data_IF_201055510717
#
_entry.id   IF_201055510717
#
_cell.length_a   1.000
_cell.length_b   1.000
_cell.length_c   1.000
_cell.angle_alpha   90.00
_cell.angle_beta   90.00
_cell.angle_gamma   90.00
#
_symmetry.space_group_name_H-M   'P 1'
#
loop_
_entity.id
_entity.type
_entity.pdbx_description
1 polymer ?
#
# COMPACT_ATOMS: atom_id res chain seq x y z
N UNK A 1 -13.92 -13.78 -3.82
CA UNK A 1 -13.28 -12.45 -3.82
C UNK A 1 -13.18 -12.00 -2.65
N UNK A 2 -12.55 -12.00 -1.41
CA UNK A 2 -12.51 -11.04 -0.03
C UNK A 2 -11.16 -9.97 -0.02
N UNK A 3 -11.43 -8.95 0.86
CA UNK A 3 -10.15 -7.80 1.24
C UNK A 3 -9.82 -8.02 2.15
N UNK A 4 -8.57 -8.09 2.67
CA UNK A 4 -7.86 -8.35 4.02
C UNK A 4 -6.84 -6.93 4.38
N UNK A 5 -7.53 -6.65 5.61
CA UNK A 5 -6.17 -5.70 6.01
C UNK A 5 -5.01 -6.42 6.61
N UNK A 6 -3.70 -6.33 5.86
CA UNK A 6 -2.39 -7.08 6.46
C UNK A 6 -1.84 -5.92 6.90
N UNK A 7 -1.37 -5.77 7.81
CA UNK A 7 -0.53 -4.91 8.68
C UNK A 7 0.63 -5.07 9.12
N UNK A 8 1.55 -5.46 8.10
CA UNK A 8 3.16 -6.01 7.92
C UNK A 8 3.74 -4.89 9.15
N UNK A 9 4.36 -6.04 10.22
CA UNK A 9 5.43 -5.45 11.43
C UNK A 9 6.63 -5.32 10.99
N UNK A 10 6.82 -4.55 9.95
CA UNK A 10 8.43 -4.62 9.32
C UNK A 10 8.76 -3.36 9.73
N UNK A 11 10.16 -2.69 9.47
CA UNK A 11 11.49 -1.75 8.96
C UNK A 11 11.06 -1.41 7.74
N UNK A 12 11.82 0.05 7.81
CA UNK A 12 11.59 0.24 5.91
C UNK A 12 11.76 -0.70 4.98
N UNK A 13 13.61 -0.86 5.45
CA UNK A 13 13.89 -2.43 4.98
C UNK A 13 12.91 -3.61 4.13
N UNK A 14 12.01 -3.84 5.40
CA UNK A 14 11.20 -5.28 5.14
C UNK A 14 10.06 -4.35 4.11
N UNK A 15 9.35 -3.18 4.07
CA UNK A 15 8.85 -2.27 3.55
C UNK A 15 9.13 -2.43 1.59
N UNK A 16 10.63 -2.11 1.42
CA UNK A 16 11.10 -2.14 0.34
C UNK A 16 11.50 -3.56 -0.36
N UNK A 17 11.44 -4.47 1.02
CA UNK A 17 11.46 -6.19 0.59
C UNK A 17 10.04 -6.13 -0.09
N UNK A 18 9.18 -6.35 1.22
CA UNK A 18 7.86 -6.35 0.28
C UNK A 18 7.11 -5.85 -1.10
N UNK A 19 8.28 -4.31 -1.49
CA UNK A 19 7.54 -3.52 -3.06
C UNK A 19 8.15 -4.80 -3.56
N UNK A 20 9.74 -4.82 -3.85
CA UNK A 20 10.59 -5.43 -4.60
C UNK A 20 10.34 -6.46 -5.49
N UNK A 21 9.76 -7.51 -4.35
CA UNK A 21 9.75 -9.02 -4.57
C UNK A 21 7.78 -9.00 -4.80
N UNK A 22 7.01 -7.76 -4.35
CA UNK A 22 5.66 -8.21 -4.96
C UNK A 22 4.84 -9.14 -3.98
N UNK A 23 5.08 -9.14 -2.51
CA UNK A 23 4.55 -10.40 -1.74
C UNK A 23 3.79 -9.36 -0.72
N UNK A 24 2.74 -10.26 0.06
CA UNK A 24 2.64 -9.62 1.56
C UNK A 24 3.31 -10.71 2.42
N UNK A 25 3.51 -10.28 3.72
CA UNK A 25 3.90 -10.91 4.75
C UNK A 25 2.93 -10.88 6.08
N UNK A 26 3.05 -11.78 6.89
CA UNK A 26 3.19 -11.75 8.29
C UNK A 26 4.07 -11.31 9.24
N UNK A 27 5.41 -11.47 8.57
CA UNK A 27 6.66 -11.63 9.51
C UNK A 27 6.76 -13.10 9.59
N UNK A 28 7.22 -13.21 11.23
CA UNK A 28 7.71 -14.83 11.74
C UNK A 28 8.90 -15.44 11.13
N UNK A 29 9.91 -14.99 10.49
CA UNK A 29 10.81 -15.62 10.50
C UNK A 29 11.39 -16.47 11.85
N UNK A 30 11.38 -16.13 12.50
CA UNK A 30 11.59 -16.80 13.88
C UNK A 30 11.11 -18.75 14.08
N UNK A 31 9.70 -18.41 13.00
CA UNK A 31 8.95 -19.67 13.33
C UNK A 31 9.39 -20.71 11.77
N UNK A 32 9.34 -21.85 12.16
CA UNK A 32 9.92 -22.68 10.88
C UNK A 32 8.18 -22.98 9.92
N UNK A 33 8.29 -23.64 8.81
CA UNK A 33 7.83 -23.87 7.96
C UNK A 33 6.23 -24.32 8.17
N UNK A 34 5.36 -23.31 7.87
CA UNK A 34 3.80 -23.50 8.53
C UNK A 34 3.12 -24.07 7.47
N UNK A 35 3.38 -24.71 6.15
CA UNK A 35 2.57 -25.08 5.17
C UNK A 35 2.13 -26.52 5.32
N UNK A 36 2.19 -27.06 6.47
CA UNK A 36 1.64 -28.16 6.78
C UNK A 36 0.76 -28.60 7.34
N UNK A 37 0.19 -27.12 8.06
CA UNK A 37 -0.94 -26.51 9.11
C UNK A 37 -1.99 -27.40 8.51
N UNK A 38 -3.03 -27.39 9.28
CA UNK A 38 -4.23 -27.59 9.20
C UNK A 38 -5.33 -26.97 10.45
N UNK A 39 -4.58 -26.90 11.33
CA UNK A 39 -5.67 -26.46 12.64
C UNK A 39 -4.96 -25.26 13.27
N UNK A 40 -5.51 -24.28 13.87
CA UNK A 40 -4.70 -23.05 14.37
C UNK A 40 -4.11 -23.51 15.63
N UNK A 41 -4.43 -24.94 16.04
CA UNK A 41 -3.87 -25.37 17.94
C UNK A 41 -2.52 -25.69 17.47
N UNK A 42 -2.40 -25.74 16.13
CA UNK A 42 -0.84 -26.31 15.98
C UNK A 42 0.15 -25.25 15.84
N UNK A 43 -0.42 -24.30 15.15
CA UNK A 43 0.47 -22.68 15.18
C UNK A 43 0.22 -22.14 16.38
N UNK A 44 -0.85 -22.30 17.50
CA UNK A 44 -0.32 -21.93 18.83
C UNK A 44 0.75 -22.40 19.09
N UNK A 45 0.79 -24.06 19.34
CA UNK A 45 2.02 -24.77 19.83
C UNK A 45 2.99 -23.97 19.65
N UNK A 46 3.35 -23.95 18.12
CA UNK A 46 4.91 -23.09 17.71
C UNK A 46 5.14 -21.93 18.15
N UNK A 47 3.89 -21.31 18.66
CA UNK A 47 4.03 -20.30 19.37
C UNK A 47 4.67 -20.24 20.24
N UNK A 48 3.70 -21.09 21.45
CA UNK A 48 4.08 -21.27 23.01
C UNK A 48 5.47 -21.58 23.17
N UNK A 49 5.60 -23.11 22.33
CA UNK A 49 7.07 -23.30 22.09
C UNK A 49 8.27 -22.02 21.91
N UNK A 50 7.95 -21.20 21.24
CA UNK A 50 9.38 -20.30 20.80
C UNK A 50 8.45 -19.01 22.28
N UNK A 51 7.45 -19.06 22.72
CA UNK A 51 7.48 -17.79 23.64
C UNK A 51 6.28 -18.63 24.90
N UNK A 52 7.48 -19.48 25.60
CA UNK A 52 6.33 -19.81 27.20
C UNK A 52 5.84 -18.65 27.72
N UNK A 53 6.23 -17.64 27.82
CA UNK A 53 4.87 -16.56 28.43
C UNK A 53 4.34 -15.89 27.67
N UNK A 54 3.66 -16.44 26.65
CA UNK A 54 2.73 -15.82 25.78
C UNK A 54 1.45 -16.91 25.71
N UNK A 55 1.01 -17.39 26.92
CA UNK A 55 -0.39 -17.88 26.89
C UNK A 55 -2.10 -17.49 27.21
N UNK A 56 -2.50 -18.00 26.21
CA UNK A 56 -4.01 -17.82 26.84
C UNK A 56 -4.15 -16.91 25.77
N UNK A 57 -5.16 -15.99 25.30
CA UNK A 57 -5.90 -14.65 24.45
C UNK A 57 -4.82 -14.00 23.97
N UNK A 58 -3.36 -14.37 23.96
CA UNK A 58 -2.58 -13.28 22.74
C UNK A 58 -1.91 -14.39 22.19
N UNK A 59 -1.87 -15.29 22.71
CA UNK A 59 -1.33 -17.00 21.51
C UNK A 59 -2.55 -17.48 21.02
N UNK A 60 -3.55 -17.32 21.62
CA UNK A 60 -4.84 -17.65 20.33
C UNK A 60 -5.26 -16.34 19.35
N UNK A 61 -4.90 -15.09 20.00
CA UNK A 61 -5.13 -14.22 18.81
C UNK A 61 -3.83 -14.26 17.53
N UNK A 62 -2.64 -14.43 18.25
CA UNK A 62 -1.84 -14.46 16.79
C UNK A 62 -1.92 -15.88 16.04
N UNK A 63 -2.04 -16.65 16.81
CA UNK A 63 -2.23 -18.21 16.22
C UNK A 63 -3.26 -18.39 15.41
N UNK A 64 -4.37 -17.50 15.54
CA UNK A 64 -5.62 -17.08 14.61
C UNK A 64 -5.15 -16.40 13.70
N UNK A 65 -4.70 -15.04 13.72
CA UNK A 65 -4.03 -14.11 12.52
C UNK A 65 -2.71 -15.27 11.31
N UNK A 66 -2.04 -15.45 12.13
CA UNK A 66 -1.09 -16.57 11.26
C UNK A 66 -1.49 -17.52 10.45
N UNK A 67 -3.15 -18.22 11.21
CA UNK A 67 -3.05 -19.31 10.50
C UNK A 67 -4.50 -18.62 9.21
N UNK A 68 -4.91 -17.48 9.49
CA UNK A 68 -5.56 -17.31 8.47
C UNK A 68 -5.03 -16.77 7.09
N UNK A 69 -3.50 -15.83 7.77
CA UNK A 69 -2.74 -15.91 6.80
C UNK A 69 -2.40 -17.30 5.88
N UNK A 70 -2.24 -18.17 6.37
CA UNK A 70 -1.75 -19.33 5.54
C UNK A 70 -2.75 -20.19 4.96
N UNK A 71 -3.81 -20.20 5.66
CA UNK A 71 -5.21 -20.60 4.91
C UNK A 71 -6.42 -20.00 4.26
N UNK A 72 -6.67 -18.68 4.94
CA UNK A 72 -7.89 -18.55 4.22
C UNK A 72 -7.67 -17.07 3.50
N UNK A 73 -6.43 -16.17 3.72
CA UNK A 73 -6.27 -15.78 2.12
C UNK A 73 -6.06 -16.47 1.14
N UNK A 74 -7.02 -16.57 0.11
CA UNK A 74 -6.25 -17.15 -1.46
C UNK A 74 -6.23 -16.33 -2.69
N UNK A 75 -5.43 -16.85 -3.17
CA UNK A 75 -4.99 -16.43 -4.62
C UNK A 75 -6.32 -15.58 -5.24
N UNK A 76 -6.38 -14.40 -5.59
CA UNK A 76 -7.81 -13.51 -6.22
C UNK A 76 -8.53 -12.95 -5.05
N UNK A 77 -7.76 -12.79 -3.90
CA UNK A 77 -8.08 -12.02 -2.69
C UNK A 77 -7.66 -10.67 -3.10
N UNK A 78 -8.56 -9.47 -2.39
CA UNK A 78 -7.37 -8.48 -1.75
C UNK A 78 -6.81 -8.11 -0.98
N UNK A 79 -5.63 -7.45 -1.14
CA UNK A 79 -4.63 -7.36 0.46
C UNK A 79 -4.75 -5.31 0.13
N UNK A 80 -5.15 -5.05 1.58
CA UNK A 80 -4.66 -3.58 1.82
C UNK A 80 -2.80 -3.66 2.94
N UNK A 81 -2.31 -3.11 2.18
CA UNK A 81 -1.09 -3.17 3.20
C UNK A 81 -0.46 -1.59 3.54
N UNK A 82 -1.23 -1.20 5.14
CA UNK A 82 -0.67 0.18 5.32
C UNK A 82 0.82 0.10 5.89
N UNK A 83 1.60 1.27 5.18
CA UNK A 83 3.33 1.10 5.20
C UNK A 83 3.33 2.17 6.38
N UNK A 84 4.49 1.50 7.35
CA UNK A 84 4.86 2.70 8.80
C UNK A 84 5.21 3.61 8.44
N UNK A 85 6.46 3.61 7.74
CA UNK A 85 7.63 4.56 7.22
C UNK A 85 6.50 5.70 6.20
N UNK A 86 5.67 5.19 5.24
CA UNK A 86 5.04 6.31 4.90
C UNK A 86 3.31 6.65 5.24
N UNK A 87 3.27 7.96 4.84
CA UNK A 87 1.50 8.09 4.96
C UNK A 87 0.37 7.24 3.52
N UNK A 88 0.81 6.10 3.36
CA UNK A 88 0.51 5.12 2.47
C UNK A 88 0.28 3.63 2.54
N UNK A 89 -1.19 3.04 1.64
CA UNK A 89 -1.46 2.15 2.11
C UNK A 89 -1.71 1.66 0.75
N UNK A 90 -0.60 0.41 0.54
CA UNK A 90 -0.66 -0.27 -0.60
C UNK A 90 -1.60 -1.60 -0.99
N UNK A 91 -2.26 -1.08 -1.96
CA UNK A 91 -3.83 -2.40 -2.24
C UNK A 91 -3.25 -3.17 -3.40
N UNK A 92 -3.39 -4.74 -3.33
CA UNK A 92 -3.03 -5.58 -4.13
C UNK A 92 -3.94 -6.47 -4.52
N UNK A 93 -3.51 -7.74 -5.36
CA UNK A 93 -3.94 -8.79 -5.75
C UNK A 93 -3.24 -10.01 -5.17
N UNK A 94 -3.81 -11.25 -4.60
CA UNK A 94 -3.17 -11.97 -4.33
C UNK A 94 -3.18 -13.20 -5.67
N UNK A 95 -1.85 -13.38 -5.95
CA UNK A 95 -1.63 -14.06 -7.35
C UNK A 95 -0.99 -15.23 -6.84
N UNK A 96 -0.16 -15.82 -5.70
CA UNK A 96 0.29 -16.71 -5.41
C UNK A 96 -0.39 -17.33 -3.80
N UNK A 97 0.09 -18.87 -3.86
CA UNK A 97 -0.39 -19.83 -2.62
C UNK A 97 0.46 -19.24 -1.16
N UNK A 98 0.65 -19.81 -0.16
CA UNK A 98 1.60 -19.60 0.74
C UNK A 98 2.52 -20.16 0.76
N UNK A 99 3.78 -19.16 0.40
CA UNK A 99 5.11 -19.96 0.49
C UNK A 99 6.02 -19.28 1.89
N UNK A 100 6.87 -20.66 2.24
CA UNK A 100 7.64 -19.93 3.06
C UNK A 100 9.07 -20.03 2.43
N UNK A 101 9.74 -18.92 2.54
CA UNK A 101 10.96 -18.36 1.40
C UNK A 101 11.28 -17.06 2.56
N UNK A 102 12.23 -17.27 3.39
CA UNK A 102 13.50 -16.08 3.83
C UNK A 102 14.16 -15.31 2.99
N UNK A 103 13.45 -14.34 3.41
CA UNK A 103 13.46 -12.87 2.32
C UNK A 103 14.28 -11.87 3.66
N UNK A 104 14.09 -11.65 4.73
CA UNK A 104 14.68 -11.05 5.75
C UNK A 104 14.69 -11.84 7.05
N UNK A 105 15.45 -11.19 7.63
CA UNK A 105 15.63 -11.74 9.50
C UNK A 105 14.28 -11.12 10.01
N UNK A 106 12.98 -10.94 9.23
CA UNK A 106 11.67 -10.53 9.75
C UNK A 106 10.67 -11.34 8.81
N UNK A 107 10.92 -11.32 7.18
CA UNK A 107 10.18 -12.05 6.13
C UNK A 107 10.71 -13.22 5.97
N UNK A 108 9.49 -14.27 6.30
CA UNK A 108 9.46 -15.73 6.05
C UNK A 108 8.55 -16.35 5.57
N UNK A 109 7.15 -16.13 6.06
CA UNK A 109 6.22 -16.58 5.71
C UNK A 109 4.85 -15.38 4.96
N UNK A 110 4.71 -16.21 3.06
CA UNK A 110 4.85 -14.39 2.09
C UNK A 110 3.68 -15.56 1.25
N UNK A 111 3.12 -14.35 0.71
CA UNK A 111 2.29 -14.66 -0.27
C UNK A 111 2.80 -13.76 -1.79
N UNK A 112 2.78 -14.02 -2.67
CA UNK A 112 3.02 -13.43 -4.45
C UNK A 112 1.65 -12.53 -4.31
N UNK A 113 2.17 -11.05 -4.77
CA UNK A 113 0.88 -10.07 -4.67
C UNK A 113 1.07 -9.25 -6.34
N UNK A 114 0.26 -9.22 -6.71
CA UNK A 114 -0.03 -7.92 -7.99
C UNK A 114 -0.43 -6.32 -7.30
N UNK A 115 0.45 -5.55 -6.64
CA UNK A 115 0.30 -4.38 -6.47
C UNK A 115 -1.16 -3.64 -7.63
N UNK A 116 -2.01 -3.03 -7.28
CA UNK A 116 -2.89 -2.13 -7.95
C UNK A 116 -2.66 -0.58 -7.79
N UNK A 117 -3.09 -0.36 -6.47
CA UNK A 117 -3.24 1.10 -6.10
C UNK A 117 -2.56 1.41 -5.06
N UNK A 118 -1.76 2.46 -4.90
CA UNK A 118 -0.94 2.83 -3.22
C UNK A 118 -2.09 4.82 -3.18
N UNK A 119 -2.73 4.56 -2.13
CA UNK A 119 -3.44 5.59 -1.60
C UNK A 119 -3.14 6.01 -0.37
N UNK A 120 -3.46 7.50 -0.11
CA UNK A 120 -3.26 7.99 1.41
C UNK A 120 -4.07 7.08 2.27
N UNK A 121 -3.37 7.08 3.72
CA UNK A 121 -4.04 6.08 4.67
C UNK A 121 -5.48 6.87 5.26
N UNK A 122 -5.28 8.36 5.13
CA UNK A 122 -6.91 8.98 5.34
C UNK A 122 -7.73 9.08 4.50
N UNK A 123 -7.13 8.56 3.35
CA UNK A 123 -8.06 8.48 2.77
C UNK A 123 -8.73 6.89 2.73
N UNK A 124 -7.97 5.81 2.48
CA UNK A 124 -8.08 4.07 2.64
C UNK A 124 -9.09 4.11 3.95
N UNK A 125 -8.41 5.09 4.97
CA UNK A 125 -9.83 5.14 6.21
C UNK A 125 -11.21 5.53 6.32
N UNK A 126 -11.27 6.80 5.52
CA UNK A 126 -12.54 6.80 4.87
C UNK A 126 -13.42 6.52 4.25
N UNK A 127 -12.63 5.26 3.16
CA UNK A 127 -13.28 4.75 1.63
C UNK A 127 -14.02 3.51 2.56
N UNK A 128 -13.34 2.94 3.50
CA UNK A 128 -13.20 1.91 3.56
C UNK A 128 -13.69 1.78 5.09
N UNK A 129 -13.80 2.75 5.97
CA UNK A 129 -14.34 2.37 7.05
C UNK A 129 -13.69 1.41 8.24
N UNK A 130 -12.40 1.76 7.96
CA UNK A 130 -11.16 1.44 9.16
C UNK A 130 -10.66 1.96 9.69
N UNK A 131 -9.92 1.26 11.09
CA UNK A 131 -9.22 2.05 12.23
C UNK A 131 -7.69 1.60 11.41
N UNK A 132 -7.00 2.38 11.28
CA UNK A 132 -5.55 1.43 11.06
C UNK A 132 -4.75 1.56 12.34
N UNK A 133 -5.76 2.27 13.43
CA UNK A 133 -4.65 1.77 15.07
C UNK A 133 -5.16 1.14 15.81
N UNK A 134 -6.26 0.06 15.10
CA UNK A 134 -6.36 -1.15 15.78
C UNK A 134 -5.39 -2.10 15.80
N UNK A 135 -5.60 -3.17 16.77
CA UNK A 135 -4.16 -3.74 17.27
C UNK A 135 -3.92 -4.85 16.74
N UNK A 136 -4.96 -5.03 15.47
CA UNK A 136 -4.50 -7.05 14.61
C UNK A 136 -4.29 -6.39 13.94
N UNK A 137 -3.30 -7.41 13.44
CA UNK A 137 -2.66 -7.61 12.26
C UNK A 137 -3.22 -8.04 11.21
N UNK A 138 -4.05 -8.95 11.39
CA UNK A 138 -4.85 -9.04 10.06
C UNK A 138 -6.53 -8.94 10.15
N UNK A 139 -6.92 -8.60 9.23
CA UNK A 139 -8.46 -8.19 9.38
C UNK A 139 -9.35 -8.86 8.46
N UNK A 140 -10.42 -8.84 7.96
CA UNK A 140 -11.19 -8.53 6.92
C UNK A 140 -11.75 -7.66 6.64
N UNK A 141 -12.10 -6.21 5.44
CA UNK A 141 -12.21 -5.45 5.52
C UNK A 141 -13.88 -5.80 4.94
N UNK A 142 -15.12 -5.40 5.38
CA UNK A 142 -16.30 -5.53 4.98
C UNK A 142 -16.76 -3.96 3.92
N UNK A 143 -16.78 -4.77 2.73
CA UNK A 143 -17.17 -3.80 1.83
C UNK A 143 -18.00 -4.43 0.73
N UNK A 144 -18.35 -3.73 -0.40
CA UNK A 144 -19.31 -4.28 -1.15
C UNK A 144 -18.56 -4.63 -2.13
N UNK A 145 -18.93 -5.33 -3.26
CA UNK A 145 -18.21 -6.03 -4.72
C UNK A 145 -17.94 -4.59 -5.19
N UNK A 146 -19.06 -3.94 -5.72
CA UNK A 146 -18.82 -2.64 -6.52
C UNK A 146 -17.11 -2.12 -6.16
N UNK A 147 -16.85 -1.49 -5.01
CA UNK A 147 -15.83 -0.83 -4.95
C UNK A 147 -14.75 -1.86 -5.12
N UNK A 148 -14.56 -3.01 -5.05
CA UNK A 148 -13.87 -4.13 -5.24
C UNK A 148 -13.81 -4.77 -6.41
N UNK A 149 -14.32 -4.49 -7.40
CA UNK A 149 -14.49 -4.35 -8.73
C UNK A 149 -13.69 -3.24 -8.89
N UNK A 150 -14.01 -2.00 -9.00
CA UNK A 150 -13.13 -0.53 -9.18
C UNK A 150 -11.98 -0.64 -9.14
N UNK A 151 -11.31 -1.46 -7.76
CA UNK A 151 -9.88 -1.92 -7.46
C UNK A 151 -8.93 -2.84 -8.59
N UNK A 152 -10.37 -3.58 -9.10
CA UNK A 152 -9.60 -4.19 -10.19
C UNK A 152 -9.46 -4.00 -11.49
N UNK A 153 -10.80 -3.35 -12.04
CA UNK A 153 -10.73 -2.68 -12.90
C UNK A 153 -9.15 -2.14 -13.58
N UNK A 154 -8.48 -2.69 -14.71
CA UNK A 154 -7.52 -2.43 -15.33
C UNK A 154 -8.29 -0.87 -16.08
N UNK A 155 -7.52 0.30 -15.60
CA UNK A 155 -8.66 1.49 -17.21
C UNK A 155 -8.04 0.90 -18.05
N UNK A 156 -8.85 1.30 -19.39
CA UNK A 156 -8.58 0.47 -20.18
C UNK A 156 -7.50 1.61 -21.36
N UNK A 157 -6.36 1.66 -22.25
CA UNK A 157 -5.60 2.42 -22.26
C UNK A 157 -5.65 3.15 -22.90
N UNK A 158 -7.23 3.23 -23.54
CA UNK A 158 -7.96 4.54 -24.11
C UNK A 158 -7.92 5.74 -23.31
N UNK A 159 -8.56 4.83 -21.68
CA UNK A 159 -8.60 6.15 -20.53
C UNK A 159 -7.39 6.78 -19.97
N UNK A 160 -6.81 5.41 -19.97
CA UNK A 160 -5.42 6.18 -19.87
C UNK A 160 -4.28 7.11 -20.70
N UNK A 161 -5.02 7.02 -21.78
CA UNK A 161 -4.07 7.60 -23.13
C UNK A 161 -4.31 9.11 -22.46
N UNK A 162 -6.29 9.29 -22.74
CA UNK A 162 -6.81 10.38 -22.14
C UNK A 162 -6.51 11.13 -20.98
N UNK A 163 -6.19 10.29 -19.92
CA UNK A 163 -5.63 11.03 -18.91
C UNK A 163 -4.53 11.76 -18.79
N UNK A 164 -3.07 10.97 -19.96
CA UNK A 164 -2.25 11.52 -20.29
C UNK A 164 -2.33 12.33 -20.84
N UNK A 165 -3.06 12.31 -21.59
CA UNK A 165 -3.43 13.99 -22.49
C UNK A 165 -3.64 15.30 -22.01
N UNK A 166 -4.78 14.96 -21.07
CA UNK A 166 -4.89 16.40 -20.87
C UNK A 166 -3.57 16.49 -19.31
N UNK A 167 -3.22 15.96 -19.14
CA UNK A 167 -2.00 15.95 -17.99
C UNK A 167 -0.97 16.76 -19.24
N UNK A 168 -0.72 16.50 -20.11
CA UNK A 168 0.33 17.12 -20.87
C UNK A 168 -0.35 18.39 -21.46
N UNK A 169 -1.98 18.57 -21.87
CA UNK A 169 -1.69 19.56 -22.16
C UNK A 169 -1.89 21.03 -21.11
N UNK A 170 -2.60 20.53 -20.02
CA UNK A 170 -1.99 21.45 -18.95
C UNK A 170 -0.53 21.78 -18.92
N UNK A 171 0.42 20.95 -18.95
CA UNK A 171 2.14 20.99 -18.65
C UNK A 171 2.19 21.92 -19.95
N UNK A 172 1.73 21.90 -20.92
CA UNK A 172 2.53 22.88 -22.77
C UNK A 172 1.55 24.44 -21.91
N UNK A 173 0.37 24.22 -21.55
CA UNK A 173 -0.09 25.64 -20.73
C UNK A 173 0.69 26.26 -19.84
N UNK A 174 0.51 25.88 -19.08
CA UNK A 174 1.97 26.01 -17.92
C UNK A 174 3.21 26.55 -18.56
N UNK A 175 3.66 25.64 -19.51
CA UNK A 175 5.40 26.30 -20.18
C UNK A 175 4.86 27.46 -21.30
N UNK A 176 4.05 27.98 -21.77
CA UNK A 176 3.34 28.61 -22.55
C UNK A 176 3.52 29.97 -21.28
N UNK A 177 2.47 29.91 -20.75
CA UNK A 177 2.60 30.85 -19.56
C UNK A 177 3.91 31.45 -19.10
N UNK A 178 4.51 30.23 -18.86
CA UNK A 178 5.63 31.29 -18.24
C UNK A 178 6.34 31.32 -19.35
N UNK A 179 6.79 31.23 -20.48
CA UNK A 179 7.45 31.72 -21.77
C UNK A 179 7.05 32.96 -21.85
N UNK A 180 5.61 33.44 -21.97
CA UNK A 180 5.39 34.69 -21.80
C UNK A 180 5.29 35.55 -20.42
N UNK A 181 5.70 35.16 -19.55
CA UNK A 181 6.13 35.94 -18.24
C UNK A 181 7.33 36.43 -18.47
N UNK A 182 8.48 35.12 -18.76
CA UNK A 182 9.67 35.32 -18.99
C UNK A 182 10.60 35.88 -20.19
N UNK A 183 9.28 36.50 -21.55
CA UNK A 183 9.68 37.76 -22.20
C UNK A 183 9.27 39.13 -21.95
N UNK A 184 8.29 39.00 -21.18
CA UNK A 184 7.45 40.01 -19.63
C UNK A 184 9.06 40.83 -18.89
N UNK A 185 9.86 39.70 -18.65
CA UNK A 185 10.70 39.86 -17.56
C UNK A 185 11.88 40.69 -18.20
N UNK A 186 12.60 40.21 -19.23
CA UNK A 186 13.13 40.32 -20.70
C UNK A 186 12.96 42.15 -20.73
N UNK A 187 11.48 42.49 -21.17
CA UNK A 187 11.07 43.20 -21.60
C UNK A 187 11.52 44.63 -20.82
N UNK A 188 11.02 44.48 -19.12
CA UNK A 188 11.24 45.82 -18.30
C UNK A 188 12.39 45.53 -17.67
N UNK A 189 12.85 47.10 -17.23
CA UNK A 189 13.62 47.29 -16.11
C UNK A 189 13.11 47.89 -14.77
N UNK A 190 11.91 47.65 -14.77
CA UNK A 190 11.33 48.18 -13.90
C UNK A 190 11.11 47.42 -12.58
N UNK A 191 11.98 47.59 -11.30
CA UNK A 191 12.20 46.54 -10.59
C UNK A 191 10.79 45.83 -9.57
N UNK A 192 9.61 47.23 -9.97
CA UNK A 192 8.57 46.87 -9.38
C UNK A 192 7.70 45.74 -9.80
N UNK A 193 8.01 45.55 -11.40
CA UNK A 193 7.19 45.04 -12.29
C UNK A 193 7.89 43.54 -12.33
N UNK A 194 9.14 43.79 -12.33
CA UNK A 194 9.79 42.45 -11.86
C UNK A 194 9.41 41.54 -11.05
N UNK A 195 9.44 42.42 -9.82
CA UNK A 195 8.66 41.47 -8.53
C UNK A 195 7.18 40.94 -8.89
N UNK A 196 6.62 41.55 -9.27
CA UNK A 196 5.02 41.37 -9.44
C UNK A 196 5.26 40.21 -10.70
N UNK A 197 6.00 39.85 -11.91
CA UNK A 197 5.89 38.78 -12.57
C UNK A 197 6.83 37.79 -11.95
N UNK A 198 8.02 37.87 -10.97
CA UNK A 198 8.16 36.88 -10.46
C UNK A 198 6.87 35.95 -9.18
N UNK A 199 6.31 37.05 -8.40
CA UNK A 199 5.15 36.44 -7.55
C UNK A 199 4.15 35.31 -8.69
N UNK A 200 3.92 35.76 -10.09
CA UNK A 200 2.86 35.44 -10.90
C UNK A 200 3.38 33.47 -11.19
N UNK A 201 4.75 34.02 -11.53
CA UNK A 201 5.96 32.80 -11.61
C UNK A 201 5.54 31.89 -10.98
N UNK A 202 5.97 31.80 -9.52
CA UNK A 202 5.71 31.36 -8.41
C UNK A 202 4.81 30.61 -8.27
N UNK A 203 3.45 31.29 -8.39
CA UNK A 203 2.44 30.85 -8.35
C UNK A 203 1.74 29.98 -9.32
N UNK A 204 1.93 30.29 -10.84
CA UNK A 204 1.66 28.93 -11.46
C UNK A 204 2.60 27.67 -10.99
N UNK A 205 3.90 27.75 -10.20
CA UNK A 205 4.61 26.45 -10.38
C UNK A 205 3.97 26.16 -8.77
N UNK A 206 3.32 26.87 -8.07
CA UNK A 206 2.86 25.83 -7.10
C UNK A 206 1.17 25.63 -6.97
N UNK A 207 0.73 26.06 -7.87
CA UNK A 207 -0.47 25.66 -8.22
C UNK A 207 -0.84 24.44 -9.29
N UNK A 208 0.42 23.91 -10.00
CA UNK A 208 0.58 22.89 -10.86
C UNK A 208 1.15 21.70 -10.67
#
# INVERSE_FOLDING_TARGET
>A
MKFWLLKAAGTLEDEEIILENSVITIGGAEFPDLSGIKEKEQVEKVIIEKYPGMKGKLSDKWAGEIFFFITNIKKGDLVAVPLKTRNEVLIGKVTGDYEYRQLSDFISHTRKVRWLKTISKGEFEEEYDVDLNSPEALSLINTDFQKLSELVEVKSLETITQELFLALEDLNLTREKLLELTSRLAETEEISEIRRIAEEMEKILEEN
#
